data_IF_770005549499
#
_entry.id   IF_770005549499
#
_cell.length_a   1.000
_cell.length_b   1.000
_cell.length_c   1.000
_cell.angle_alpha   90.00
_cell.angle_beta   90.00
_cell.angle_gamma   90.00
#
_symmetry.space_group_name_H-M   'P 1'
#
loop_
_entity.id
_entity.type
_entity.pdbx_description
1 polymer ?
#
# COMPACT_ATOMS: atom_id res chain seq x y z
N UNK A 1 -10.71 4.67 -22.18
CA UNK A 1 -11.65 6.41 -21.67
C UNK A 1 -12.66 6.00 -20.47
N UNK A 2 -12.75 6.89 -19.83
CA UNK A 2 -13.50 7.21 -18.90
C UNK A 2 -14.88 6.89 -19.19
N UNK A 3 -15.99 6.57 -18.42
CA UNK A 3 -17.48 7.20 -18.79
C UNK A 3 -17.72 8.04 -18.69
N UNK A 4 -18.80 9.05 -18.99
CA UNK A 4 -18.76 10.47 -18.74
C UNK A 4 -19.54 10.54 -17.25
N UNK A 5 -18.74 11.89 -16.83
CA UNK A 5 -19.19 11.77 -15.37
C UNK A 5 -18.11 11.31 -14.33
N UNK A 6 -17.28 10.50 -14.79
CA UNK A 6 -16.63 9.20 -13.95
C UNK A 6 -14.96 10.43 -14.13
N UNK A 7 -14.03 10.92 -12.85
CA UNK A 7 -12.85 11.30 -13.15
C UNK A 7 -11.89 10.08 -13.66
N UNK A 8 -10.83 10.66 -14.72
CA UNK A 8 -9.51 9.96 -15.24
C UNK A 8 -9.01 9.54 -13.18
N UNK A 9 -8.28 8.33 -13.01
CA UNK A 9 -7.34 7.72 -12.20
C UNK A 9 -6.24 8.00 -12.32
N UNK A 10 -5.62 8.28 -11.00
CA UNK A 10 -3.82 8.09 -11.38
C UNK A 10 -4.49 6.14 -10.91
N UNK A 11 -3.50 5.57 -11.77
CA UNK A 11 -3.26 3.73 -11.48
C UNK A 11 -2.19 3.97 -10.57
N UNK A 12 -2.40 3.05 -9.71
CA UNK A 12 -1.23 2.31 -8.32
C UNK A 12 -1.13 1.20 -8.59
N UNK A 13 -0.01 0.47 -8.50
CA UNK A 13 0.08 -0.46 -8.53
C UNK A 13 1.50 -0.96 -7.13
N UNK A 14 1.11 -1.62 -5.82
CA UNK A 14 2.00 -1.50 -4.57
C UNK A 14 2.70 -2.96 -4.59
N UNK A 15 3.46 -3.39 -3.53
CA UNK A 15 3.85 -4.50 -3.33
C UNK A 15 4.86 -4.30 -1.86
N UNK A 16 4.90 -5.14 -1.36
CA UNK A 16 5.60 -5.31 0.08
C UNK A 16 6.39 -6.47 0.15
N UNK A 17 8.07 -6.53 0.59
CA UNK A 17 8.46 -7.67 0.70
C UNK A 17 9.28 -7.36 2.03
N UNK A 18 9.64 -9.13 2.41
CA UNK A 18 10.25 -8.58 3.74
C UNK A 18 11.76 -10.53 3.85
N UNK A 19 12.68 -9.78 3.91
CA UNK A 19 13.32 -10.74 4.31
C UNK A 19 13.69 -11.77 5.65
N UNK A 20 12.84 -12.92 6.20
CA UNK A 20 12.56 -12.90 7.06
C UNK A 20 11.63 -12.10 8.18
N UNK A 21 10.87 -12.15 8.89
CA UNK A 21 9.43 -11.54 9.71
C UNK A 21 9.48 -11.69 11.03
N UNK A 22 10.26 -10.79 11.47
CA UNK A 22 10.65 -9.51 11.24
C UNK A 22 12.34 -9.66 10.40
N UNK A 23 12.49 -8.66 9.83
CA UNK A 23 13.97 -8.55 9.32
C UNK A 23 13.64 -7.61 7.61
N UNK A 24 15.04 -7.45 7.52
CA UNK A 24 14.97 -6.13 6.00
C UNK A 24 13.77 -6.63 5.45
N UNK A 25 13.26 -5.31 5.00
CA UNK A 25 12.24 -5.34 4.28
C UNK A 25 11.93 -4.20 3.15
N UNK A 26 11.29 -3.97 2.15
CA UNK A 26 11.17 -3.51 1.09
C UNK A 26 9.69 -3.20 0.59
N UNK A 27 9.45 -1.87 -0.10
CA UNK A 27 8.51 -1.74 -0.45
C UNK A 27 8.55 -0.91 -2.02
N UNK A 28 7.17 -0.62 -2.58
CA UNK A 28 7.75 -0.73 -4.41
C UNK A 28 6.24 -0.30 -4.84
N UNK A 29 6.12 1.32 -5.43
CA UNK A 29 4.63 1.40 -5.79
C UNK A 29 4.94 1.91 -7.59
N UNK A 30 3.70 1.77 -8.26
CA UNK A 30 4.08 2.31 -9.63
C UNK A 30 2.92 3.12 -9.33
N UNK A 31 3.08 4.59 -10.17
CA UNK A 31 1.83 5.32 -9.88
C UNK A 31 2.03 5.66 -11.74
N UNK A 32 0.73 5.53 -12.54
CA UNK A 32 0.67 5.97 -13.97
C UNK A 32 -0.33 6.67 -14.19
N UNK A 33 -0.57 7.89 -15.01
CA UNK A 33 -1.38 8.78 -15.37
C UNK A 33 -1.20 8.75 -16.62
N UNK A 34 -2.20 8.97 -17.97
CA UNK A 34 -2.14 9.25 -18.88
C UNK A 34 -0.89 8.94 -19.27
N UNK A 35 -0.38 7.31 -19.78
CA UNK A 35 1.09 7.14 -19.85
C UNK A 35 2.37 7.13 -19.77
N UNK A 36 2.05 8.19 -18.71
CA UNK A 36 3.29 9.08 -17.51
C UNK A 36 3.69 7.99 -16.42
N UNK A 37 4.85 7.13 -15.96
CA UNK A 37 4.93 6.07 -15.07
C UNK A 37 5.76 7.29 -13.68
N UNK A 38 5.45 6.52 -12.85
CA UNK A 38 6.52 7.29 -11.59
C UNK A 38 6.76 5.75 -10.67
N UNK A 39 8.09 5.53 -10.87
CA UNK A 39 8.38 4.46 -9.97
C UNK A 39 9.23 4.87 -8.04
N UNK A 40 8.37 4.68 -6.99
CA UNK A 40 9.08 4.75 -6.15
C UNK A 40 9.32 3.24 -5.18
N UNK A 41 10.10 3.45 -4.47
CA UNK A 41 10.92 2.34 -3.55
C UNK A 41 11.33 3.04 -2.45
N UNK A 42 11.80 1.60 -1.38
CA UNK A 42 12.77 2.08 0.09
C UNK A 42 12.11 0.81 0.16
N UNK A 43 13.37 0.91 1.59
CA UNK A 43 13.62 -0.31 2.66
C UNK A 43 13.58 0.01 3.70
N UNK A 44 13.69 -0.83 4.62
CA UNK A 44 13.62 -0.60 6.00
C UNK A 44 14.40 -2.01 6.86
N UNK A 45 15.12 -0.99 7.68
CA UNK A 45 16.37 -2.59 8.37
C UNK A 45 15.46 -3.65 9.13
N UNK A 46 14.43 -3.41 9.75
CA UNK A 46 13.90 -4.48 10.53
C UNK A 46 12.44 -4.09 10.50
N UNK A 47 11.69 -4.78 9.84
CA UNK A 47 10.41 -4.81 9.70
C UNK A 47 9.59 -6.04 9.17
N UNK A 48 8.34 -5.77 8.52
CA UNK A 48 7.52 -6.99 8.66
C UNK A 48 6.84 -6.80 7.12
N UNK A 49 6.54 -8.38 6.22
CA UNK A 49 5.59 -7.87 5.29
C UNK A 49 4.61 -6.92 4.91
N UNK A 50 3.88 -7.08 6.38
CA UNK A 50 2.66 -6.50 6.62
C UNK A 50 2.93 -5.29 6.66
N UNK A 51 4.02 -4.48 7.14
CA UNK A 51 4.05 -3.14 7.43
C UNK A 51 4.34 -2.94 6.09
N UNK A 52 5.33 -3.67 5.03
CA UNK A 52 5.87 -3.45 3.80
C UNK A 52 4.23 -2.83 3.22
N UNK A 53 3.44 -3.89 2.88
CA UNK A 53 2.66 -3.74 2.39
C UNK A 53 1.16 -2.15 2.34
N UNK A 54 1.50 -2.33 3.86
CA UNK A 54 0.79 -1.04 4.42
C UNK A 54 1.77 0.21 3.76
N UNK A 55 3.25 0.39 4.08
CA UNK A 55 3.63 1.46 3.88
C UNK A 55 3.84 1.68 1.67
N UNK A 56 3.85 0.66 1.27
CA UNK A 56 3.85 1.01 -0.33
C UNK A 56 3.05 1.54 -0.62
N UNK A 57 1.06 1.80 -0.34
CA UNK A 57 0.15 2.24 -0.37
C UNK A 57 0.55 3.59 0.35
N UNK A 58 0.65 3.54 1.53
CA UNK A 58 0.77 4.82 2.39
C UNK A 58 1.42 5.94 0.90
N UNK A 59 3.13 5.14 0.95
CA UNK A 59 3.86 5.98 0.22
C UNK A 59 3.39 6.57 -1.20
N UNK A 60 2.27 5.84 -2.33
CA UNK A 60 1.92 6.13 -3.27
C UNK A 60 0.96 7.30 -3.20
N UNK A 61 0.45 7.13 -2.01
CA UNK A 61 -0.64 8.25 -1.49
C UNK A 61 -0.24 9.78 -1.77
N UNK A 62 1.09 9.53 -0.56
CA UNK A 62 1.55 10.47 -0.01
C UNK A 62 2.52 11.06 -1.31
N UNK A 63 2.81 10.79 -2.43
CA UNK A 63 2.99 11.21 -3.51
C UNK A 63 2.15 12.16 -4.22
N UNK A 64 1.00 12.24 -3.38
CA UNK A 64 0.31 12.57 -4.95
C UNK A 64 -0.40 14.17 -3.88
N UNK A 65 0.15 15.15 -4.95
CA UNK A 65 0.33 16.46 -4.20
C UNK A 65 -1.21 17.45 -3.76
N UNK A 66 -2.17 16.96 -4.45
CA UNK A 66 -3.45 17.03 -4.11
C UNK A 66 -4.60 16.13 -4.24
N UNK A 67 -5.72 16.38 -3.57
CA UNK A 67 -6.94 15.27 -3.60
C UNK A 67 -6.88 14.69 -5.33
N UNK A 68 -6.85 13.23 -5.25
CA UNK A 68 -6.72 12.90 -6.43
C UNK A 68 -7.57 11.62 -6.76
N UNK A 69 -8.27 11.63 -7.43
CA UNK A 69 -8.91 10.03 -7.89
C UNK A 69 -7.59 8.85 -8.05
N UNK A 70 -7.99 7.75 -7.58
CA UNK A 70 -7.24 6.74 -7.39
C UNK A 70 -6.96 5.54 -7.49
N UNK A 71 -6.96 4.61 -8.42
CA UNK A 71 -7.03 3.11 -8.22
C UNK A 71 -5.69 2.30 -7.82
N UNK A 72 -5.80 1.85 -7.17
CA UNK A 72 -4.81 0.65 -6.18
C UNK A 72 -4.74 -0.53 -6.47
N UNK A 73 -3.80 -1.11 -7.01
CA UNK A 73 -3.86 -2.93 -7.16
C UNK A 73 -2.97 -3.47 -6.34
N UNK A 74 -3.06 -4.52 -5.51
CA UNK A 74 -2.33 -5.21 -4.43
C UNK A 74 -3.14 -6.46 -4.10
N UNK A 75 -1.76 -7.07 -4.14
CA UNK A 75 -2.26 -8.33 -3.39
C UNK A 75 -2.28 -8.87 -2.21
N UNK A 76 -2.24 -8.31 -1.87
CA UNK A 76 -2.07 -8.17 0.05
C UNK A 76 -3.54 -8.25 0.48
N UNK A 77 -3.34 -9.51 0.93
CA UNK A 77 -5.03 -10.02 1.43
C UNK A 77 -5.03 -9.37 3.19
N UNK A 78 -3.78 -8.77 4.01
CA UNK A 78 -4.02 -8.09 4.99
C UNK A 78 -4.35 -6.65 4.87
N UNK A 79 -3.81 -5.88 3.68
CA UNK A 79 -4.34 -4.74 3.11
C UNK A 79 -5.44 -4.61 3.03
N UNK A 80 -6.36 -6.01 2.23
CA UNK A 80 -7.87 -5.88 1.93
C UNK A 80 -8.45 -6.50 2.88
N UNK A 81 -8.22 -6.84 4.20
CA UNK A 81 -9.27 -7.68 5.45
C UNK A 81 -9.27 -6.12 6.20
N UNK A 82 -7.54 -5.54 6.10
CA UNK A 82 -7.80 -4.45 6.81
C UNK A 82 -8.46 -3.11 6.15
N UNK A 83 -8.69 -2.43 4.92
CA UNK A 83 -9.54 -1.45 4.60
C UNK A 83 -11.10 -2.19 4.93
N UNK A 84 -11.30 -3.53 4.49
CA UNK A 84 -13.11 -3.51 3.84
C UNK A 84 -13.68 -4.12 5.72
N UNK A 85 -12.85 -4.74 6.49
CA UNK A 85 -13.63 -4.83 7.87
C UNK A 85 -12.60 -4.58 8.81
N UNK A 86 -11.47 -4.68 8.99
CA UNK A 86 -10.85 -4.33 10.41
C UNK A 86 -11.47 -3.02 10.71
N UNK A 87 -10.44 -1.84 9.87
CA UNK A 87 -10.77 -0.53 10.01
C UNK A 87 -11.65 0.16 10.49
N UNK A 88 -13.04 -0.66 9.99
CA UNK A 88 -13.84 0.34 10.50
C UNK A 88 -14.68 -0.04 12.20
N UNK A 89 -13.87 -1.22 12.86
CA UNK A 89 -14.25 -1.59 13.84
C UNK A 89 -13.26 -0.59 14.74
N UNK A 90 -11.97 -0.84 14.00
CA UNK A 90 -10.56 0.12 14.99
C UNK A 90 -11.52 1.42 15.29
N UNK A 91 -12.00 2.02 14.36
CA UNK A 91 -12.22 3.52 14.40
C UNK A 91 -13.26 3.70 15.30
N UNK A 92 -14.05 3.04 15.31
CA UNK A 92 -15.49 2.87 16.62
C UNK A 92 -14.87 2.57 18.18
N UNK A 93 -14.10 1.65 18.04
CA UNK A 93 -13.33 1.32 19.47
C UNK A 93 -11.86 1.79 19.66
N UNK A 94 -11.71 3.05 19.18
CA UNK A 94 -10.62 4.04 19.82
C UNK A 94 -9.36 3.12 18.76
N UNK A 95 -9.03 2.50 18.41
CA UNK A 95 -8.24 1.75 18.17
C UNK A 95 -7.42 0.55 18.52
N UNK A 96 -8.37 0.35 19.54
CA UNK A 96 -7.72 -0.62 20.28
C UNK A 96 -8.61 -2.27 19.95
N UNK A 97 -8.19 -3.62 20.14
CA UNK A 97 -8.78 -4.86 19.80
C UNK A 97 -9.83 -4.88 21.01
N UNK A 98 -10.69 -5.99 20.36
CA UNK A 98 -11.20 -6.57 21.78
C UNK A 98 -10.66 -6.73 23.49
N UNK A 99 -9.48 -7.12 23.31
CA UNK A 99 -8.63 -7.26 24.32
C UNK A 99 -8.47 -6.07 25.10
N UNK A 100 -8.61 -4.60 24.58
CA UNK A 100 -8.41 -3.79 24.52
C UNK A 100 -6.71 -3.49 24.24
N UNK A 101 -6.09 -4.16 23.81
CA UNK A 101 -4.82 -3.71 23.09
C UNK A 101 -4.53 -3.19 21.94
N UNK A 102 -3.55 -2.48 22.14
CA UNK A 102 -3.06 -1.42 20.66
C UNK A 102 -3.75 -2.15 19.30
N UNK A 103 -4.20 -1.37 18.58
CA UNK A 103 -4.25 -2.27 16.69
C UNK A 103 -2.57 -2.44 16.40
N UNK A 104 -2.34 -4.04 16.20
CA UNK A 104 -0.51 -3.76 15.45
C UNK A 104 -0.77 -3.16 14.33
N UNK A 105 0.43 -2.17 14.25
CA UNK A 105 0.42 -1.47 12.96
C UNK A 105 -0.16 -0.15 13.22
N UNK A 106 -0.72 -0.02 14.14
CA UNK A 106 -1.98 1.31 14.02
C UNK A 106 -1.31 2.55 13.42
N UNK A 107 -0.11 2.90 13.91
CA UNK A 107 0.24 4.48 13.19
C UNK A 107 0.47 4.01 11.68
N UNK A 108 0.55 2.72 11.05
CA UNK A 108 0.47 3.00 9.26
C UNK A 108 -0.95 2.59 9.28
N UNK A 109 -2.12 1.77 9.87
CA UNK A 109 -2.71 2.04 9.10
C UNK A 109 -3.84 3.35 9.54
N UNK A 110 -3.66 4.21 10.97
CA UNK A 110 -4.32 5.56 11.37
C UNK A 110 -3.61 6.57 9.74
N UNK A 111 -2.65 6.63 9.39
CA UNK A 111 -2.02 7.22 8.49
C UNK A 111 -2.14 7.18 7.22
N UNK A 112 -2.79 5.34 6.68
CA UNK A 112 -3.43 5.09 5.61
C UNK A 112 -4.89 5.58 5.85
N UNK A 113 -5.89 5.69 6.67
CA UNK A 113 -7.24 6.40 6.91
C UNK A 113 -7.05 7.86 6.60
N UNK A 114 -6.42 8.23 6.70
CA UNK A 114 -5.93 9.59 7.25
C UNK A 114 -5.90 10.12 5.36
N UNK A 115 -4.87 9.36 4.69
CA UNK A 115 -4.49 9.89 3.46
C UNK A 115 -5.94 9.33 2.59
N UNK A 116 -6.63 7.89 2.54
CA UNK A 116 -7.85 7.80 1.98
C UNK A 116 -8.67 8.07 2.09
N UNK A 117 -8.64 9.17 3.33
CA UNK A 117 -9.57 10.22 3.28
C UNK A 117 -9.50 11.39 2.59
N UNK A 118 -8.43 11.77 2.20
CA UNK A 118 -7.85 13.33 1.65
C UNK A 118 -8.40 12.72 -0.33
N UNK A 119 -8.18 11.19 -0.66
CA UNK A 119 -8.11 11.27 -1.78
C UNK A 119 -9.59 10.13 -2.48
N UNK A 120 -10.27 10.29 -3.51
CA UNK A 120 -11.29 9.16 -3.73
C UNK A 120 -10.18 8.28 -4.15
N UNK A 121 -10.45 6.84 -3.03
CA UNK A 121 -9.46 5.36 -3.41
C UNK A 121 -10.32 4.54 -3.70
N UNK A 122 -9.84 3.92 -4.97
CA UNK A 122 -10.49 2.53 -5.29
C UNK A 122 -9.61 1.36 -5.01
N UNK A 123 -9.98 0.41 -4.45
CA UNK A 123 -9.43 -0.53 -4.62
C UNK A 123 -9.47 -1.76 -5.34
N UNK A 124 -8.61 -2.35 -5.82
CA UNK A 124 -8.71 -3.04 -6.71
C UNK A 124 -7.47 -4.48 -6.01
N UNK A 125 -8.29 -5.59 -5.57
CA UNK A 125 -7.48 -6.78 -5.42
C UNK A 125 -7.44 -7.84 -6.37
N UNK A 126 -5.95 -7.72 -6.24
CA UNK A 126 -5.22 -8.90 -7.42
C UNK A 126 -4.92 -10.02 -6.90
N UNK A 127 -5.21 -11.51 -7.61
CA UNK A 127 -4.99 -12.29 -7.17
C UNK A 127 -3.49 -12.91 -7.68
N UNK A 128 -2.51 -12.77 -6.46
CA UNK A 128 -0.91 -13.42 -6.78
C UNK A 128 -0.27 -12.11 -8.20
N UNK A 129 0.61 -12.50 -8.47
CA UNK A 129 1.84 -11.73 -9.60
C UNK A 129 1.25 -12.17 -10.48
N UNK A 130 1.19 -13.64 -11.04
CA UNK A 130 0.82 -14.32 -12.34
C UNK A 130 0.30 -13.62 -13.48
N UNK A 131 1.02 -13.00 -14.22
CA UNK A 131 0.00 -12.53 -15.44
C UNK A 131 -0.22 -11.13 -15.02
N UNK A 132 0.59 -10.24 -14.36
CA UNK A 132 0.39 -8.93 -14.19
C UNK A 132 1.30 -8.14 -14.04
N UNK A 133 2.23 -7.72 -15.33
CA UNK A 133 3.24 -6.98 -15.43
C UNK A 133 3.49 -6.09 -14.38
N UNK A 134 2.89 -5.18 -14.43
CA UNK A 134 2.96 -4.29 -13.18
C UNK A 134 3.26 -4.58 -11.79
N UNK A 135 1.86 -5.17 -11.13
CA UNK A 135 2.45 -5.86 -10.31
C UNK A 135 4.04 -6.68 -9.97
N UNK A 136 4.29 -7.33 -11.07
CA UNK A 136 5.83 -8.04 -10.53
C UNK A 136 6.79 -7.07 -10.78
N UNK A 137 6.52 -5.34 -11.91
CA UNK A 137 6.98 -4.56 -11.81
C UNK A 137 7.40 -3.75 -10.15
N UNK A 138 6.20 -3.77 -9.34
CA UNK A 138 5.93 -3.84 -8.10
C UNK A 138 6.78 -4.55 -6.98
N UNK A 139 6.51 -5.78 -7.24
CA UNK A 139 7.44 -6.71 -6.76
C UNK A 139 9.07 -6.48 -6.76
N UNK A 140 9.56 -6.35 -7.69
CA UNK A 140 11.04 -6.20 -8.15
C UNK A 140 11.36 -4.62 -7.24
N UNK A 141 11.07 -3.62 -7.24
CA UNK A 141 10.82 -2.86 -6.64
C UNK A 141 11.43 -2.72 -4.83
N UNK A 142 9.93 -3.74 -4.57
CA UNK A 142 10.25 -3.72 -2.92
C UNK A 142 11.07 -5.14 -2.66
N UNK A 143 12.17 -5.80 -3.56
CA UNK A 143 13.38 -6.98 -3.28
C UNK A 143 14.13 -5.61 -3.46
N UNK A 144 14.07 -4.66 -4.59
CA UNK A 144 15.38 -3.82 -4.44
C UNK A 144 15.45 -3.09 -2.87
N UNK A 145 14.41 -3.11 -2.54
CA UNK A 145 14.16 -2.17 -1.11
C UNK A 145 14.73 -3.31 -0.05
N UNK A 146 14.38 -4.69 -0.21
CA UNK A 146 14.87 -5.38 0.86
C UNK A 146 16.40 -5.39 0.68
N UNK A 147 17.16 -5.35 -0.74
CA UNK A 147 18.11 -5.36 -0.71
C UNK A 147 19.17 -4.29 -0.25
N UNK A 148 18.58 -3.26 -0.52
CA UNK A 148 19.51 -1.77 -0.24
C UNK A 148 19.18 -2.01 1.32
N UNK A 149 18.34 -2.29 2.14
CA UNK A 149 17.91 -2.61 3.59
C UNK A 149 19.04 -3.18 4.32
N UNK A 150 19.62 -4.41 3.44
CA UNK A 150 20.26 -5.18 3.82
C UNK A 150 21.83 -4.78 3.90
N UNK A 151 22.41 -3.80 3.31
CA UNK A 151 23.54 -3.20 3.13
C UNK A 151 23.84 -2.06 4.12
N UNK A 152 22.31 -1.78 5.07
CA UNK A 152 22.65 -0.68 6.11
C UNK A 152 23.00 -1.51 7.39
#
# INVERSE_FOLDING_TARGET
>A
MTAAGEPERVVVYTDGACSGNPGPGGWGAILSFRGKERELWGGEAATTNNRMELTAAIRALEALKRPTAVEIHTDSQYLRDGVTRWIHGWKRNGWKTASRAPVKNQELWQELDRLAAVHDVQWRWVKGHAGHPENERADALARRGVEEARRR
#
